data_IF_686903658251
#
_entry.id   IF_686903658251
#
_cell.length_a   1.000
_cell.length_b   1.000
_cell.length_c   1.000
_cell.angle_alpha   90.00
_cell.angle_beta   90.00
_cell.angle_gamma   90.00
#
_symmetry.space_group_name_H-M   'P 1'
#
loop_
_entity.id
_entity.type
_entity.pdbx_description
1 polymer ?
#
# COMPACT_ATOMS: atom_id res chain seq x y z
N UNK A 1 -10.76 4.07 21.20
CA UNK A 1 -11.41 2.78 20.67
C UNK A 1 -10.20 1.51 20.72
N UNK A 2 -10.80 0.15 20.31
CA UNK A 2 -9.97 -0.58 20.38
C UNK A 2 -10.09 -1.02 18.91
N UNK A 3 -8.08 -1.03 18.69
CA UNK A 3 -7.87 -1.42 17.31
C UNK A 3 -7.21 -2.39 16.98
N UNK A 4 -7.58 -3.53 15.83
CA UNK A 4 -6.60 -4.80 15.80
C UNK A 4 -6.10 -4.36 14.64
N UNK A 5 -4.50 -5.35 14.66
CA UNK A 5 -3.57 -5.12 12.98
C UNK A 5 -3.61 -6.58 13.31
N UNK A 6 -3.88 -6.87 11.86
CA UNK A 6 -3.64 -8.11 10.97
C UNK A 6 -2.23 -8.05 10.25
N UNK A 7 -1.23 -8.69 10.44
CA UNK A 7 0.21 -8.70 9.62
C UNK A 7 0.92 -7.40 10.34
N UNK A 8 1.80 -7.96 10.74
CA UNK A 8 3.12 -6.97 11.89
C UNK A 8 4.06 -6.70 11.03
N UNK A 9 3.81 -6.71 10.02
CA UNK A 9 5.49 -5.98 8.85
C UNK A 9 5.48 -4.89 8.66
N UNK A 10 5.91 -4.18 8.00
CA UNK A 10 6.21 -2.79 7.90
C UNK A 10 5.06 -1.56 8.00
N UNK A 11 3.90 -2.09 7.57
CA UNK A 11 2.40 -1.66 7.11
C UNK A 11 2.08 -1.34 8.72
N UNK A 12 1.65 -2.91 9.06
CA UNK A 12 1.37 -3.06 10.84
C UNK A 12 2.02 -2.24 11.73
N UNK A 13 3.46 -2.08 11.47
CA UNK A 13 4.55 -1.60 12.64
C UNK A 13 3.84 0.25 12.23
N UNK A 14 4.13 0.67 11.03
CA UNK A 14 4.09 1.77 11.11
C UNK A 14 2.44 2.19 11.60
N UNK A 15 1.16 1.61 11.45
CA UNK A 15 -0.20 2.03 12.12
C UNK A 15 0.09 1.97 13.11
N UNK A 16 0.79 0.48 13.87
CA UNK A 16 0.58 0.39 15.38
C UNK A 16 1.31 1.81 16.47
N UNK A 17 2.52 2.17 15.42
CA UNK A 17 3.78 3.55 16.40
C UNK A 17 2.28 4.72 16.38
N UNK A 18 1.59 4.58 15.55
CA UNK A 18 0.86 5.78 15.16
C UNK A 18 -0.91 5.94 16.41
N UNK A 19 -1.19 5.01 16.23
CA UNK A 19 -2.42 4.75 16.78
C UNK A 19 -2.24 4.25 18.38
N UNK A 20 -1.23 3.79 19.03
CA UNK A 20 -1.27 3.35 20.18
C UNK A 20 -0.59 4.58 20.86
N UNK A 21 -0.71 6.01 20.20
CA UNK A 21 -0.54 7.00 21.35
C UNK A 21 -1.94 7.73 21.56
N UNK A 22 -3.00 7.52 21.00
CA UNK A 22 -4.41 7.81 20.93
C UNK A 22 -5.20 6.45 21.33
N UNK A 23 -4.89 5.33 21.12
CA UNK A 23 -6.00 3.84 21.19
C UNK A 23 -5.03 3.05 21.96
N UNK A 24 -6.40 2.06 22.58
CA UNK A 24 -5.63 0.48 22.58
C UNK A 24 -5.40 0.00 21.79
N UNK A 25 -4.31 -0.80 20.87
CA UNK A 25 -3.89 -1.54 19.89
C UNK A 25 -3.49 -2.81 20.46
N UNK A 26 -4.16 -3.75 19.63
CA UNK A 26 -4.17 -5.21 19.58
C UNK A 26 -3.04 -5.47 18.24
N UNK A 27 -2.16 -6.44 18.25
CA UNK A 27 -1.51 -6.66 16.97
C UNK A 27 -1.10 -8.26 16.75
N UNK A 28 -1.72 -8.50 16.09
CA UNK A 28 -1.73 -9.85 15.59
C UNK A 28 -0.61 -10.54 14.04
N UNK A 29 -0.28 -11.50 14.29
CA UNK A 29 0.59 -12.02 13.52
C UNK A 29 0.49 -13.30 13.32
N UNK A 30 0.58 -14.19 12.50
CA UNK A 30 0.68 -15.70 12.48
C UNK A 30 2.06 -16.36 12.27
N UNK A 31 3.39 -15.56 12.32
CA UNK A 31 4.48 -16.07 12.38
C UNK A 31 5.25 -15.26 13.63
N UNK A 32 4.63 -14.45 14.55
CA UNK A 32 5.29 -13.57 15.77
C UNK A 32 3.89 -13.60 16.71
N UNK A 33 4.83 -13.84 17.71
CA UNK A 33 4.49 -14.01 18.99
C UNK A 33 4.03 -12.30 19.40
N UNK A 34 2.72 -12.49 19.20
CA UNK A 34 2.11 -11.39 19.81
C UNK A 34 0.67 -11.25 20.32
N UNK A 35 -0.19 -10.55 20.46
CA UNK A 35 -1.73 -10.51 21.35
C UNK A 35 -2.24 -11.51 20.00
N UNK A 36 -3.46 -12.67 20.88
CA UNK A 36 -4.65 -13.42 20.37
C UNK A 36 -5.43 -13.14 19.56
N UNK A 37 -5.78 -14.06 18.51
CA UNK A 37 -6.68 -13.18 17.43
C UNK A 37 -7.65 -12.75 18.12
N UNK A 38 -8.59 -13.45 19.15
CA UNK A 38 -9.42 -13.50 20.35
C UNK A 38 -9.83 -11.99 20.60
N UNK A 39 -8.41 -11.25 20.89
CA UNK A 39 -8.66 -9.92 21.18
C UNK A 39 -8.69 -9.07 19.74
N UNK A 40 -8.64 -9.45 18.92
CA UNK A 40 -8.56 -8.45 17.65
C UNK A 40 -10.72 -8.67 17.34
N UNK A 41 -11.07 -9.92 17.24
CA UNK A 41 -12.33 -10.03 17.43
C UNK A 41 -13.10 -8.97 18.35
N UNK A 42 -12.28 -8.37 19.21
CA UNK A 42 -13.15 -7.36 19.72
C UNK A 42 -12.92 -5.82 19.97
N UNK A 43 -12.11 -6.19 18.58
CA UNK A 43 -11.69 -4.46 18.45
C UNK A 43 -12.74 -3.38 17.69
N UNK A 44 -13.07 -2.52 17.46
CA UNK A 44 -13.94 -1.41 16.72
C UNK A 44 -13.68 -1.59 15.07
N UNK A 45 -12.27 -1.24 14.97
CA UNK A 45 -11.57 -1.38 13.65
C UNK A 45 -10.47 -2.20 13.89
N UNK A 46 -10.18 -2.86 12.31
CA UNK A 46 -9.03 -4.00 12.31
C UNK A 46 -8.24 -3.11 11.08
N UNK A 47 -6.82 -3.52 11.43
CA UNK A 47 -6.52 -2.87 9.90
C UNK A 47 -5.97 -4.70 9.19
N UNK A 48 -5.65 -4.45 8.25
CA UNK A 48 -5.05 -6.01 7.53
C UNK A 48 -4.25 -5.54 7.12
N UNK A 49 -3.30 -5.59 7.02
CA UNK A 49 -1.73 -5.71 6.02
C UNK A 49 -1.60 -6.53 6.03
N UNK A 50 -1.73 -7.55 5.71
CA UNK A 50 -0.89 -9.18 5.32
C UNK A 50 -0.15 -9.08 4.19
N UNK A 51 0.98 -9.97 3.99
CA UNK A 51 1.15 -10.29 2.35
C UNK A 51 0.64 -10.48 1.18
N UNK A 52 0.65 -10.03 0.02
CA UNK A 52 0.02 -10.32 -0.67
C UNK A 52 0.96 -10.37 -2.00
N UNK A 53 1.75 -11.34 -2.47
CA UNK A 53 2.73 -11.90 -3.27
C UNK A 53 1.96 -12.20 -4.74
N UNK A 54 3.05 -12.01 -5.39
CA UNK A 54 2.80 -12.15 -7.03
C UNK A 54 2.52 -13.69 -7.26
N UNK A 55 1.77 -14.58 -7.79
CA UNK A 55 1.86 -15.98 -8.22
C UNK A 55 2.44 -16.16 -9.64
N UNK A 56 3.65 -16.57 -9.99
CA UNK A 56 4.40 -16.23 -11.30
C UNK A 56 3.42 -17.81 -11.82
N UNK A 57 2.93 -18.74 -11.35
CA UNK A 57 2.47 -20.08 -11.91
C UNK A 57 0.96 -19.71 -12.04
N UNK A 58 0.20 -18.69 -11.05
CA UNK A 58 -0.98 -18.77 -11.81
C UNK A 58 -1.52 -16.96 -12.46
N UNK A 59 0.29 -16.66 -12.32
CA UNK A 59 -0.09 -15.34 -13.54
C UNK A 59 -0.77 -13.75 -12.38
N UNK A 60 -1.28 -14.00 -10.89
CA UNK A 60 -1.95 -13.44 -10.46
C UNK A 60 -1.60 -13.16 -8.93
N UNK A 61 -1.74 -11.79 -8.45
CA UNK A 61 -1.71 -11.76 -7.12
C UNK A 61 -2.43 -12.80 -6.28
N UNK A 62 -1.69 -13.65 -5.09
CA UNK A 62 -1.78 -14.51 -3.91
C UNK A 62 -2.56 -13.17 -3.13
N UNK A 63 -3.79 -13.76 -3.14
CA UNK A 63 -4.66 -13.53 -1.59
C UNK A 63 -5.25 -14.23 -1.01
N UNK A 64 -4.47 -15.15 -0.36
CA UNK A 64 -5.35 -16.78 0.31
C UNK A 64 -4.67 -16.01 2.11
N UNK A 65 -3.98 -14.96 2.13
CA UNK A 65 -3.70 -14.35 3.95
C UNK A 65 -4.87 -13.71 4.01
N UNK A 66 -5.25 -12.55 2.86
CA UNK A 66 -6.73 -12.02 3.00
C UNK A 66 -8.13 -12.82 3.62
N UNK A 67 -8.19 -13.83 2.55
CA UNK A 67 -9.21 -14.42 2.89
C UNK A 67 -9.04 -15.11 3.81
N UNK A 68 -8.09 -15.75 4.23
CA UNK A 68 -8.04 -16.54 5.78
C UNK A 68 -7.76 -15.77 6.86
N UNK A 69 -8.08 -14.64 6.71
CA UNK A 69 -8.33 -13.32 7.62
C UNK A 69 -9.90 -12.92 7.80
N UNK A 70 -10.15 -13.07 6.37
CA UNK A 70 -11.82 -12.45 6.41
C UNK A 70 -12.48 -13.75 6.85
N UNK A 71 -11.86 -14.80 6.82
CA UNK A 71 -12.98 -16.09 7.04
C UNK A 71 -12.68 -16.32 8.43
N UNK A 72 -11.69 -16.17 8.97
CA UNK A 72 -11.40 -16.05 10.76
C UNK A 72 -12.16 -15.16 11.43
N UNK A 73 -12.55 -13.94 10.81
CA UNK A 73 -12.69 -12.78 11.74
C UNK A 73 -14.49 -13.12 11.27
N UNK A 74 -15.09 -13.68 10.32
CA UNK A 74 -16.39 -13.66 10.15
C UNK A 74 -16.85 -15.11 11.05
N UNK A 75 -16.09 -16.20 10.64
CA UNK A 75 -16.26 -17.48 11.78
C UNK A 75 -16.45 -16.68 13.45
N UNK A 76 -16.02 -15.82 13.76
CA UNK A 76 -15.70 -15.18 14.98
C UNK A 76 -16.65 -14.29 15.11
N UNK A 77 -17.80 -13.55 14.13
CA UNK A 77 -18.78 -12.91 14.15
C UNK A 77 -17.86 -11.55 14.24
N UNK A 78 -17.27 -11.21 13.29
CA UNK A 78 -16.36 -9.84 14.09
C UNK A 78 -17.44 -8.89 13.60
N UNK A 79 -18.05 -7.76 14.57
CA UNK A 79 -18.45 -6.70 14.50
C UNK A 79 -17.91 -5.52 13.77
N UNK A 80 -16.71 -5.29 13.74
CA UNK A 80 -16.00 -4.07 13.69
C UNK A 80 -15.84 -3.29 12.10
N UNK A 81 -15.33 -2.67 11.48
CA UNK A 81 -14.83 -2.18 10.33
C UNK A 81 -13.19 -3.17 10.56
N UNK A 82 -13.66 -3.37 8.84
CA UNK A 82 -12.05 -4.03 8.64
C UNK A 82 -11.24 -3.09 7.67
N UNK A 83 -10.19 -2.24 7.26
CA UNK A 83 -9.80 -1.70 6.73
C UNK A 83 -7.97 -2.25 5.92
N UNK A 84 -8.78 -3.08 5.07
CA UNK A 84 -7.66 -3.58 3.99
C UNK A 84 -6.60 -1.92 3.58
N UNK A 85 -5.21 -2.86 4.10
CA UNK A 85 -4.69 -1.94 3.40
C UNK A 85 -3.42 -2.89 2.62
N UNK A 86 -3.21 -3.67 2.09
CA UNK A 86 -2.70 -4.73 1.47
C UNK A 86 -3.31 -4.57 -0.16
N UNK A 87 -2.50 -4.38 -0.90
CA UNK A 87 -2.46 -3.85 -2.03
C UNK A 87 -3.28 -5.69 -3.05
N UNK A 88 -4.36 -5.36 -3.67
CA UNK A 88 -5.33 -6.75 -4.00
C UNK A 88 -5.66 -5.80 -5.02
N UNK A 89 -6.06 -6.74 -6.51
CA UNK A 89 -6.77 -6.87 -7.47
C UNK A 89 -7.83 -5.68 -7.55
N UNK A 90 -8.16 -4.62 -8.45
CA UNK A 90 -9.38 -4.05 -8.89
C UNK A 90 -10.59 -4.92 -8.68
N UNK A 91 -11.42 -4.86 -7.86
CA UNK A 91 -12.91 -5.13 -7.65
C UNK A 91 -13.00 -6.81 -6.25
N UNK A 92 -11.47 -6.86 -5.96
CA UNK A 92 -11.48 -7.75 -5.07
C UNK A 92 -11.96 -7.22 -3.19
N UNK A 93 -12.12 -5.96 -3.33
CA UNK A 93 -13.00 -5.70 -2.12
C UNK A 93 -14.39 -5.56 -2.06
N UNK A 94 -15.21 -5.74 -3.55
CA UNK A 94 -16.43 -6.11 -3.82
C UNK A 94 -16.94 -7.29 -3.48
N UNK A 95 -15.95 -8.09 -4.02
CA UNK A 95 -16.21 -9.34 -3.97
C UNK A 95 -16.14 -9.81 -2.80
N UNK A 96 -15.38 -9.69 -1.92
CA UNK A 96 -14.64 -9.82 -0.30
C UNK A 96 -16.25 -9.03 0.25
N UNK A 97 -16.50 -8.26 0.18
CA UNK A 97 -17.77 -7.50 0.89
C UNK A 97 -19.11 -8.11 0.44
N UNK A 98 -19.33 -8.92 -0.84
CA UNK A 98 -20.58 -9.82 -1.51
C UNK A 98 -19.87 -11.20 -0.14
N UNK A 99 -18.93 -11.36 -0.21
CA UNK A 99 -19.28 -12.86 0.14
C UNK A 99 -19.11 -13.16 1.22
N UNK A 100 -18.79 -11.90 2.41
CA UNK A 100 -18.87 -11.83 3.66
C UNK A 100 -19.54 -10.84 4.12
N UNK A 101 -20.73 -11.22 5.21
CA UNK A 101 -21.08 -10.10 6.02
C UNK A 101 -20.21 -9.31 6.93
N UNK A 102 -19.24 -8.96 6.45
CA UNK A 102 -18.68 -8.06 7.05
C UNK A 102 -18.68 -6.67 6.51
N UNK A 103 -18.05 -5.48 7.54
CA UNK A 103 -17.43 -4.33 6.86
C UNK A 103 -16.62 -3.70 6.96
N UNK A 104 -16.25 -3.52 5.36
CA UNK A 104 -14.96 -3.82 4.53
C UNK A 104 -14.81 -2.62 3.64
N UNK A 105 -13.36 -1.90 3.99
CA UNK A 105 -13.00 -0.42 3.97
C UNK A 105 -11.52 -0.95 2.80
N UNK A 106 -11.62 -0.39 1.82
CA UNK A 106 -10.16 -0.49 1.09
C UNK A 106 -9.43 0.73 1.30
N UNK A 107 -8.30 0.81 1.98
CA UNK A 107 -7.19 2.10 2.34
C UNK A 107 -6.20 1.95 1.69
N UNK A 108 -5.36 1.61 0.14
CA UNK A 108 -4.48 2.38 0.01
C UNK A 108 -3.68 2.63 0.73
N UNK A 109 -2.31 1.91 0.75
CA UNK A 109 -0.86 2.71 1.54
C UNK A 109 0.36 2.98 0.80
N UNK A 110 0.83 4.18 1.02
CA UNK A 110 1.67 4.94 0.25
C UNK A 110 3.05 4.96 1.42
N UNK A 111 3.19 4.51 2.06
CA UNK A 111 4.47 4.63 2.53
C UNK A 111 6.00 4.17 1.34
N UNK A 112 7.13 4.70 1.84
CA UNK A 112 8.45 4.51 1.38
C UNK A 112 8.69 3.37 1.93
N UNK A 113 9.16 2.06 1.72
CA UNK A 113 9.44 1.06 2.03
C UNK A 113 11.47 1.42 2.63
N UNK A 114 11.55 2.29 1.68
CA UNK A 114 13.43 2.70 1.59
C UNK A 114 14.06 3.59 2.62
N UNK A 115 12.87 4.37 3.33
CA UNK A 115 12.72 5.79 4.29
C UNK A 115 12.18 5.30 5.51
N UNK A 116 11.29 6.61 6.06
CA UNK A 116 10.84 6.29 7.14
C UNK A 116 9.30 6.06 7.36
N UNK A 117 9.16 4.85 7.28
CA UNK A 117 7.42 3.95 7.27
C UNK A 117 6.84 4.75 8.53
N UNK A 118 6.88 4.83 9.81
CA UNK A 118 6.37 5.45 10.49
C UNK A 118 6.05 6.88 10.74
N UNK A 119 6.78 7.52 10.25
CA UNK A 119 7.07 8.73 10.01
C UNK A 119 6.17 9.48 8.92
N UNK A 120 5.99 9.01 7.30
CA UNK A 120 4.95 8.56 6.46
C UNK A 120 3.91 7.97 6.55
N UNK A 121 3.85 7.29 7.36
CA UNK A 121 2.10 6.73 7.74
C UNK A 121 1.63 8.49 8.75
N UNK A 122 2.00 8.59 10.01
CA UNK A 122 2.04 9.55 10.68
C UNK A 122 1.78 10.89 9.88
N UNK A 123 2.70 11.63 8.94
CA UNK A 123 2.59 12.50 8.45
C UNK A 123 1.64 12.63 7.17
N UNK A 124 0.95 11.71 6.67
CA UNK A 124 0.09 11.63 5.43
C UNK A 124 -0.32 12.40 5.49
N UNK A 125 -0.71 13.34 4.18
CA UNK A 125 -1.84 14.22 3.78
C UNK A 125 -2.59 13.88 3.13
N UNK A 126 -3.28 12.83 2.27
CA UNK A 126 -3.79 12.11 1.90
C UNK A 126 -4.44 11.02 2.20
N UNK A 127 -5.75 10.51 2.82
CA UNK A 127 -6.54 9.47 2.70
C UNK A 127 -7.38 8.88 2.40
N UNK A 128 -7.21 8.00 1.30
CA UNK A 128 -8.12 7.40 0.10
C UNK A 128 -9.14 6.37 1.11
N UNK A 129 -10.09 6.84 0.93
CA UNK A 129 -11.44 5.72 1.80
C UNK A 129 -12.33 5.16 0.74
N UNK A 130 -11.95 3.68 0.12
CA UNK A 130 -12.50 2.96 -0.82
C UNK A 130 -13.75 2.07 -0.17
N UNK A 131 -15.46 2.61 -0.71
CA UNK A 131 -16.46 1.54 -0.01
C UNK A 131 -17.48 2.04 -1.01
N UNK A 132 -18.61 0.95 -1.03
CA UNK A 132 -19.47 0.74 -1.32
C UNK A 132 -20.29 2.60 -1.24
N UNK A 133 -20.88 3.01 -2.13
CA UNK A 133 -21.54 4.47 -1.45
C UNK A 133 -21.21 5.02 -0.53
N UNK A 134 -19.87 5.55 -0.42
CA UNK A 134 -19.17 5.79 0.82
C UNK A 134 -19.91 5.28 1.99
N UNK A 135 -19.80 4.09 2.36
CA UNK A 135 -20.49 3.18 3.55
C UNK A 135 -19.32 3.57 4.64
N UNK A 136 -19.36 3.74 5.36
CA UNK A 136 -18.42 3.83 6.63
C UNK A 136 -17.45 5.09 6.50
N UNK A 137 -17.26 5.49 5.18
CA UNK A 137 -16.37 6.92 5.28
C UNK A 137 -16.43 7.52 6.87
N UNK A 138 -17.42 8.38 7.13
CA UNK A 138 -17.30 9.34 8.46
C UNK A 138 -16.59 8.76 9.38
N UNK A 139 -17.00 7.39 9.86
CA UNK A 139 -16.18 6.04 10.43
C UNK A 139 -15.00 6.17 10.69
N UNK A 140 -14.42 5.59 9.41
CA UNK A 140 -12.94 5.65 9.16
C UNK A 140 -12.14 7.31 9.26
N UNK A 141 -12.83 7.99 8.36
CA UNK A 141 -11.98 9.45 8.31
C UNK A 141 -12.48 9.95 10.35
N UNK A 142 -13.15 9.87 10.99
CA UNK A 142 -12.96 10.15 12.24
C UNK A 142 -11.79 9.13 13.20
N UNK A 143 -11.80 8.16 12.80
CA UNK A 143 -10.87 7.03 13.52
C UNK A 143 -9.37 8.24 12.86
N UNK A 144 -9.28 7.98 11.89
CA UNK A 144 -7.90 8.72 10.85
C UNK A 144 -7.62 10.17 11.45
N UNK A 145 -8.24 11.05 11.47
CA UNK A 145 -8.66 12.25 12.21
C UNK A 145 -8.41 12.64 13.41
N UNK A 146 -8.43 11.10 14.38
CA UNK A 146 -7.47 11.09 15.62
C UNK A 146 -6.29 11.08 16.17
N UNK A 147 -5.70 10.45 14.58
CA UNK A 147 -4.30 10.64 14.68
C UNK A 147 -2.90 11.13 13.58
N UNK A 148 -3.74 11.49 12.99
CA UNK A 148 -2.98 12.38 11.50
C UNK A 148 -3.12 13.86 11.73
N UNK A 149 -2.81 14.60 11.03
CA UNK A 149 -2.66 15.51 10.91
C UNK A 149 -3.80 16.80 10.65
N UNK A 150 -3.89 17.60 10.80
CA UNK A 150 -5.55 18.44 11.15
C UNK A 150 -5.47 18.96 9.42
N UNK A 151 -4.71 18.94 8.52
CA UNK A 151 -4.86 19.63 7.18
C UNK A 151 -4.97 18.10 6.27
N UNK A 152 -4.77 17.34 6.82
CA UNK A 152 -4.96 15.59 5.69
C UNK A 152 -6.29 15.67 5.45
N UNK A 153 -6.44 15.37 3.99
CA UNK A 153 -7.85 15.42 3.19
C UNK A 153 -8.36 14.21 2.73
N UNK A 154 -9.12 13.94 3.11
CA UNK A 154 -9.98 12.25 2.72
C UNK A 154 -10.91 12.45 1.55
N UNK A 155 -10.40 11.59 0.99
CA UNK A 155 -11.26 10.98 -0.11
C UNK A 155 -12.04 10.08 -0.54
N UNK A 156 -13.20 9.74 -0.93
CA UNK A 156 -14.62 9.03 -0.40
C UNK A 156 -14.77 8.43 -1.96
N UNK A 157 -14.25 7.19 -2.15
CA UNK A 157 -14.41 6.61 -3.34
C UNK A 157 -14.61 5.15 -3.58
N UNK A 158 -14.92 4.65 -4.57
CA UNK A 158 -15.80 3.30 -4.94
C UNK A 158 -14.33 2.61 -4.85
N UNK A 159 -14.78 1.13 -4.21
CA UNK A 159 -13.29 -0.01 -3.80
C UNK A 159 -12.29 0.23 -5.35
N UNK A 160 -13.13 -0.11 -6.39
CA UNK A 160 -12.16 0.08 -7.59
C UNK A 160 -11.25 0.98 -8.23
N UNK A 161 -11.69 2.57 -8.18
CA UNK A 161 -10.88 3.35 -7.42
C UNK A 161 -10.11 3.73 -6.87
N UNK A 162 -10.43 3.20 -5.44
CA UNK A 162 -9.08 3.12 -4.45
C UNK A 162 -8.31 2.08 -4.73
N UNK A 163 -8.53 1.20 -5.45
CA UNK A 163 -7.50 -0.17 -5.89
C UNK A 163 -7.10 -0.05 -6.58
N UNK A 164 -7.33 0.97 -7.91
CA UNK A 164 -6.56 1.42 -9.02
C UNK A 164 -5.59 2.44 -8.70
N UNK A 165 -6.03 3.36 -7.98
CA UNK A 165 -4.93 4.42 -7.12
C UNK A 165 -4.04 3.58 -6.80
N UNK A 166 -3.45 3.11 -5.63
CA UNK A 166 -2.65 2.36 -5.50
C UNK A 166 -1.52 1.51 -6.55
N UNK A 167 -2.11 0.63 -7.58
CA UNK A 167 -1.48 0.70 -8.79
C UNK A 167 -1.16 1.58 -9.53
N UNK A 168 -1.81 2.49 -9.81
CA UNK A 168 -1.45 3.75 -10.49
C UNK A 168 -0.32 4.65 -9.86
N UNK A 169 0.17 4.40 -9.30
CA UNK A 169 0.95 5.12 -8.27
C UNK A 169 2.02 4.24 -8.35
N UNK A 170 2.33 3.17 -7.74
CA UNK A 170 3.45 1.75 -8.41
C UNK A 170 3.80 1.83 -9.63
N UNK A 171 2.80 1.83 -10.38
CA UNK A 171 3.04 1.70 -12.10
C UNK A 171 3.74 2.82 -12.14
N UNK A 172 3.84 4.09 -12.02
CA UNK A 172 4.37 5.10 -12.41
C UNK A 172 5.73 5.85 -11.45
N UNK A 173 5.91 4.90 -10.63
CA UNK A 173 6.76 5.18 -9.82
C UNK A 173 8.11 4.34 -10.50
N UNK A 174 7.68 2.90 -10.42
CA UNK A 174 8.73 1.68 -11.66
C UNK A 174 9.02 1.85 -12.67
N UNK A 175 8.05 2.79 -13.41
CA UNK A 175 8.48 3.76 -15.03
C UNK A 175 9.53 4.54 -14.75
N UNK A 176 9.50 5.47 -13.57
CA UNK A 176 10.47 6.42 -13.74
C UNK A 176 11.89 5.91 -13.54
N UNK A 177 11.62 4.90 -12.52
CA UNK A 177 12.83 4.05 -12.38
C UNK A 177 13.45 3.41 -14.05
N UNK A 178 12.19 3.34 -14.23
CA UNK A 178 13.11 2.23 -15.98
C UNK A 178 13.79 3.54 -16.96
N UNK A 179 12.93 4.60 -17.00
CA UNK A 179 13.55 5.40 -17.47
C UNK A 179 14.33 6.04 -17.28
N UNK A 180 15.02 6.76 -16.11
CA UNK A 180 16.47 6.45 -15.35
C UNK A 180 17.77 5.91 -15.84
N UNK A 181 17.19 4.26 -15.40
CA UNK A 181 18.43 3.58 -15.97
C UNK A 181 18.06 3.75 -17.37
N UNK A 182 17.52 3.89 -18.53
CA UNK A 182 17.74 4.68 -20.11
C UNK A 182 18.56 5.06 -19.79
N UNK A 183 17.83 6.39 -19.81
CA UNK A 183 19.17 7.65 -19.40
C UNK A 183 20.18 7.21 -18.82
N UNK A 184 20.82 6.65 -17.95
CA UNK A 184 21.92 6.58 -17.28
C UNK A 184 22.82 5.60 -18.53
N UNK A 185 22.43 4.82 -18.91
CA UNK A 185 23.00 3.93 -20.11
C UNK A 185 23.49 4.91 -21.48
N UNK A 186 22.18 5.67 -21.63
CA UNK A 186 22.71 6.59 -22.69
C UNK A 186 24.02 7.27 -22.22
N UNK A 187 23.81 8.23 -20.92
CA UNK A 187 25.19 8.95 -21.06
C UNK A 187 26.54 8.03 -20.79
N UNK A 188 26.19 6.58 -20.33
CA UNK A 188 27.72 5.71 -20.64
C UNK A 188 27.98 5.85 -22.18
N UNK A 189 26.95 6.06 -22.90
CA UNK A 189 27.29 5.45 -24.21
C UNK A 189 28.09 6.96 -24.93
N UNK A 190 27.18 8.03 -24.41
CA UNK A 190 27.71 9.22 -24.80
C UNK A 190 29.24 10.35 -24.04
N UNK A 191 29.54 9.56 -23.08
CA UNK A 191 30.65 9.71 -22.22
C UNK A 191 29.96 11.23 -20.99
N UNK A 192 28.76 11.49 -20.94
CA UNK A 192 28.03 12.03 -20.19
C UNK A 192 28.18 11.71 -18.54
N UNK A 193 28.48 12.74 -17.27
CA UNK A 193 28.31 12.53 -16.31
C UNK A 193 26.70 12.72 -15.97
N UNK A 194 26.08 11.45 -15.41
CA UNK A 194 25.14 11.05 -15.01
C UNK A 194 24.25 12.19 -13.82
N UNK A 195 25.02 12.09 -12.44
CA UNK A 195 24.56 13.07 -11.58
C UNK A 195 25.11 14.28 -12.33
N UNK A 196 25.32 15.05 -13.02
CA UNK A 196 25.29 16.16 -13.85
C UNK A 196 23.69 16.44 -14.40
N UNK A 197 23.91 15.72 -14.97
CA UNK A 197 22.51 15.63 -15.89
C UNK A 197 21.06 15.36 -15.16
N UNK A 198 21.08 13.99 -14.27
CA UNK A 198 20.31 14.27 -13.34
C UNK A 198 19.55 15.75 -12.44
N UNK A 199 20.87 16.14 -12.01
CA UNK A 199 20.82 17.41 -11.02
C UNK A 199 19.94 18.45 -12.06
N UNK A 200 20.60 18.47 -12.89
CA UNK A 200 20.01 19.70 -14.08
C UNK A 200 18.77 19.20 -14.74
N UNK A 201 18.39 17.94 -15.36
CA UNK A 201 17.40 17.66 -16.18
C UNK A 201 15.60 16.86 -15.02
N UNK A 202 16.23 16.41 -14.17
CA UNK A 202 15.27 16.08 -12.69
C UNK A 202 15.09 17.12 -11.84
N UNK A 203 16.06 17.19 -10.52
CA UNK A 203 16.35 17.91 -9.47
C UNK A 203 15.91 19.79 -9.76
N UNK A 204 16.43 20.32 -10.86
CA UNK A 204 16.19 21.53 -11.02
C UNK A 204 14.97 22.08 -11.54
N UNK A 205 14.24 21.20 -11.39
CA UNK A 205 12.69 21.46 -12.24
C UNK A 205 11.83 20.44 -11.64
N UNK A 206 11.11 21.87 -10.58
CA UNK A 206 9.91 21.03 -9.80
C UNK A 206 8.86 19.97 -10.82
N UNK A 207 8.59 20.30 -12.21
CA UNK A 207 7.68 19.37 -12.55
C UNK A 207 7.97 17.96 -12.80
N UNK A 208 9.52 18.10 -12.89
CA UNK A 208 9.79 16.35 -12.64
C UNK A 208 10.47 15.82 -11.37
N UNK A 209 10.92 16.71 -10.46
CA UNK A 209 11.59 16.36 -9.35
C UNK A 209 12.67 15.73 -9.67
N UNK A 210 12.97 15.25 -8.27
CA UNK A 210 14.23 14.41 -8.24
C UNK A 210 14.12 12.67 -7.70
N UNK A 211 12.69 12.48 -7.25
CA UNK A 211 12.30 11.33 -6.83
C UNK A 211 12.18 9.80 -7.97
N UNK A 212 12.93 9.18 -7.54
CA UNK A 212 12.86 7.54 -8.02
C UNK A 212 13.52 7.50 -9.69
N UNK A 213 14.97 8.42 -9.57
CA UNK A 213 15.85 8.76 -10.57
C UNK A 213 17.53 8.83 -9.99
N UNK A 214 17.54 7.73 -8.70
CA UNK A 214 18.72 7.62 -8.74
C UNK A 214 19.21 5.88 -9.19
N UNK A 215 20.39 6.05 -9.51
CA UNK A 215 21.44 5.27 -10.86
C UNK A 215 22.69 5.12 -10.15
N UNK A 216 23.00 3.92 -9.34
CA UNK A 216 21.97 2.95 -9.21
C UNK A 216 21.21 3.46 -8.06
N UNK A 217 20.38 2.72 -7.70
CA UNK A 217 19.11 2.82 -6.54
C UNK A 217 20.07 2.89 -4.96
N UNK A 218 19.41 3.19 -4.00
CA UNK A 218 19.61 3.18 -2.78
C UNK A 218 20.27 1.92 -2.01
N UNK A 219 19.60 0.90 -2.75
CA UNK A 219 20.07 -0.29 -2.66
C UNK A 219 21.98 -1.04 -3.94
N UNK A 220 22.04 -0.03 -4.10
CA UNK A 220 23.51 -0.26 -4.99
C UNK A 220 23.12 -0.92 -6.03
N UNK A 221 22.02 -1.17 -7.15
CA UNK A 221 21.41 -1.65 -7.57
C UNK A 221 20.69 -1.11 -8.75
N UNK A 222 20.92 -1.41 -10.24
CA UNK A 222 19.79 -1.05 -11.11
C UNK A 222 18.72 -1.18 -11.25
N UNK A 223 17.54 -0.82 -11.84
CA UNK A 223 16.54 -1.49 -12.21
C UNK A 223 15.61 -0.68 -10.79
N UNK A 224 14.53 -1.60 -10.42
CA UNK A 224 13.56 -1.21 -9.58
C UNK A 224 13.71 -2.48 -8.81
N UNK A 225 13.52 -2.37 -6.99
CA UNK A 225 13.72 -3.76 -6.27
C UNK A 225 12.51 -3.77 -5.14
N UNK A 226 12.82 -4.12 -4.18
CA UNK A 226 12.01 -4.03 -2.72
C UNK A 226 10.36 -5.40 -3.31
N UNK A 227 10.19 -4.78 -2.51
CA UNK A 227 8.83 -5.70 -2.71
C UNK A 227 7.74 -5.42 -2.90
N UNK A 228 7.37 -4.00 -3.37
CA UNK A 228 6.03 -3.68 -3.64
C UNK A 228 6.09 -3.22 -5.32
N UNK A 229 7.16 -2.63 -6.09
CA UNK A 229 7.21 -2.08 -6.97
C UNK A 229 7.20 -3.19 -8.10
N UNK A 230 8.09 -4.27 -7.80
CA UNK A 230 8.14 -5.83 -8.65
C UNK A 230 6.78 -6.22 -8.48
N UNK A 231 6.14 -6.82 -7.75
CA UNK A 231 4.92 -7.15 -7.41
C UNK A 231 3.83 -6.77 -7.92
N UNK A 232 3.90 -5.59 -7.72
CA UNK A 232 2.36 -4.63 -7.99
C UNK A 232 2.80 -4.15 -9.67
N UNK A 233 3.97 -4.32 -10.29
CA UNK A 233 4.15 -4.23 -11.98
C UNK A 233 3.39 -5.31 -12.12
N UNK A 234 3.26 -6.73 -12.15
CA UNK A 234 3.15 -7.77 -12.24
C UNK A 234 1.62 -8.16 -12.30
N UNK A 235 1.79 -7.82 -10.98
CA UNK A 235 -0.04 -7.68 -10.90
C UNK A 235 -0.97 -6.58 -11.37
N UNK A 236 0.18 -5.18 -12.04
CA UNK A 236 -1.07 -4.40 -12.92
C UNK A 236 -1.14 -5.40 -14.47
N UNK A 237 0.15 -5.71 -14.93
CA UNK A 237 0.00 -6.35 -16.17
C UNK A 237 -1.15 -7.50 -16.26
N UNK A 238 -0.83 -8.67 -15.12
CA UNK A 238 -2.07 -9.64 -15.32
C UNK A 238 -3.59 -9.13 -14.94
N UNK A 239 -3.62 -7.83 -14.69
CA UNK A 239 -5.42 -7.15 -14.60
C UNK A 239 -5.44 -6.83 -16.08
N UNK A 240 -4.26 -6.12 -17.09
CA UNK A 240 -4.20 -5.27 -17.91
C UNK A 240 -3.44 -5.13 -18.70
N UNK A 241 -3.05 -6.11 -19.65
CA UNK A 241 -1.70 -6.13 -20.22
C UNK A 241 -1.38 -5.04 -21.03
N UNK A 242 -0.26 -4.78 -21.30
CA UNK A 242 0.51 -3.41 -21.71
C UNK A 242 2.21 -3.80 -21.71
N UNK A 243 2.05 -3.48 -23.17
CA UNK A 243 3.81 -4.05 -23.77
C UNK A 243 4.61 -2.77 -22.97
N UNK A 244 4.16 -1.42 -22.69
CA UNK A 244 5.51 -0.94 -22.34
C UNK A 244 5.19 -1.27 -20.40
N UNK A 245 4.62 -1.96 -19.54
CA UNK A 245 4.71 -2.26 -18.28
C UNK A 245 5.53 -3.78 -18.67
N UNK A 246 5.28 -4.95 -19.56
CA UNK A 246 5.95 -5.79 -19.69
C UNK A 246 7.52 -5.87 -20.28
N UNK A 247 8.00 -4.22 -20.41
CA UNK A 247 9.04 -4.08 -20.60
C UNK A 247 9.71 -2.78 -19.53
N UNK A 248 9.10 -2.51 -18.58
CA UNK A 248 9.40 -2.20 -17.42
C UNK A 248 9.84 -3.14 -16.54
#
# INVERSE_FOLDING_TARGET
MNIGIIGYGVVGKAISSTFTKHHQVYKYDKFLEKDSFEKICHCDFVFLSVPTPYDTKENRIDDSAIIESLDNLSNNNFQGIIIIKSTIPPGSSRLYNEKYNLKIIFNPEFLRESQNPRKDFAEQHTVVIGSDKGKFFDKVKFLFESVLPKESVYHSVNYETAELIKYSQNMTLASRVAIANIVYDTCQEYGVNYDVLKEIAFDSFDILGPYMVEVPGPDGKRGFGGKCLPKDTEGFNSIHYSKIVEEI
#
